data_IF_507550927051
#
_entry.id   IF_507550927051
#
_cell.length_a   1.000
_cell.length_b   1.000
_cell.length_c   1.000
_cell.angle_alpha   90.00
_cell.angle_beta   90.00
_cell.angle_gamma   90.00
#
_symmetry.space_group_name_H-M   'P 1'
#
loop_
_entity.id
_entity.type
_entity.pdbx_description
1 polymer ?
#
# COMPACT_ATOMS: atom_id res chain seq x y z
N UNK A 1 -7.37 -6.34 -9.14
CA UNK A 1 -6.61 -6.52 -8.09
C UNK A 1 -7.04 -7.49 -6.92
N UNK A 2 -6.27 -8.44 -6.37
CA UNK A 2 -6.26 -9.55 -5.12
C UNK A 2 -5.78 -8.10 -3.94
N UNK A 3 -6.10 -8.39 -2.93
CA UNK A 3 -5.96 -8.38 -1.65
C UNK A 3 -5.50 -9.28 -0.56
N UNK A 4 -4.81 -9.44 0.42
CA UNK A 4 -4.45 -10.41 1.79
C UNK A 4 -4.38 -9.06 2.93
N UNK A 5 -5.37 -9.24 3.64
CA UNK A 5 -5.65 -8.63 5.00
C UNK A 5 -4.51 -8.94 6.00
N UNK A 6 -3.97 -8.14 6.67
CA UNK A 6 -3.00 -8.71 7.57
C UNK A 6 -3.92 -7.88 9.13
N UNK A 7 -4.33 -7.01 9.15
CA UNK A 7 -4.86 -6.50 9.59
C UNK A 7 -5.99 -5.31 9.70
N UNK A 8 -7.28 -5.01 10.54
CA UNK A 8 -7.91 -3.50 10.35
C UNK A 8 -8.57 -3.51 11.36
N UNK A 9 -8.26 -2.06 12.32
CA UNK A 9 -9.06 -1.90 12.99
C UNK A 9 -10.77 -1.81 13.03
N UNK A 10 -11.22 -2.17 13.89
CA UNK A 10 -12.45 -2.74 14.57
C UNK A 10 -12.11 -4.13 13.82
N UNK A 11 -11.58 -4.85 13.55
CA UNK A 11 -11.60 -6.58 12.90
C UNK A 11 -10.71 -6.72 13.69
N UNK A 12 -9.17 -6.04 14.01
CA UNK A 12 -8.05 -6.55 14.47
C UNK A 12 -7.47 -7.45 13.32
N UNK A 13 -6.35 -8.40 14.04
CA UNK A 13 -5.79 -9.42 12.98
C UNK A 13 -6.41 -10.55 12.70
N UNK A 14 -6.30 -10.34 11.04
CA UNK A 14 -7.26 -11.20 10.33
C UNK A 14 -6.24 -12.11 9.28
N UNK A 15 -5.23 -12.85 9.53
CA UNK A 15 -4.34 -13.43 9.16
C UNK A 15 -3.03 -13.84 10.09
N UNK A 16 -2.61 -15.25 9.75
CA UNK A 16 -1.64 -15.96 10.51
C UNK A 16 -0.23 -15.04 9.96
N UNK A 17 0.01 -14.60 9.64
CA UNK A 17 1.20 -14.00 9.25
C UNK A 17 1.21 -12.61 9.56
N UNK A 18 0.44 -11.87 10.11
CA UNK A 18 0.77 -11.00 10.79
C UNK A 18 1.89 -10.80 11.48
N UNK A 19 2.30 -12.08 12.46
CA UNK A 19 3.18 -11.93 13.19
C UNK A 19 4.45 -11.60 12.31
N UNK A 20 4.81 -12.29 11.29
CA UNK A 20 6.12 -11.83 10.32
C UNK A 20 6.34 -10.28 9.98
N UNK A 21 4.28 -9.38 9.47
CA UNK A 21 4.97 -8.53 9.17
C UNK A 21 5.36 -7.58 9.98
N UNK A 22 4.43 -7.94 11.49
CA UNK A 22 5.18 -7.04 12.85
C UNK A 22 6.56 -7.14 12.70
N UNK A 23 7.05 -7.90 12.98
CA UNK A 23 8.81 -8.26 12.93
C UNK A 23 9.34 -7.97 11.87
N UNK A 24 8.56 -8.00 10.39
CA UNK A 24 10.03 -7.60 9.45
C UNK A 24 9.58 -5.74 9.03
N UNK A 25 8.47 -5.17 9.33
CA UNK A 25 7.97 -4.07 8.57
C UNK A 25 7.54 -3.31 10.11
N UNK A 26 6.32 -3.33 10.83
CA UNK A 26 5.64 -2.66 11.51
C UNK A 26 6.22 -2.18 12.48
N UNK A 27 7.30 -3.20 13.04
CA UNK A 27 8.54 -2.79 14.46
C UNK A 27 9.08 -1.13 13.64
N UNK A 28 9.59 -0.97 12.57
CA UNK A 28 10.17 -0.23 12.04
C UNK A 28 9.24 1.29 11.83
N UNK A 29 8.31 1.28 12.00
CA UNK A 29 7.73 2.55 11.99
C UNK A 29 7.17 2.98 13.02
N UNK A 30 7.31 4.39 13.28
CA UNK A 30 7.01 4.94 14.82
C UNK A 30 5.64 5.21 14.13
N UNK A 31 4.28 4.62 15.05
CA UNK A 31 2.93 4.35 15.04
C UNK A 31 2.58 4.79 16.46
N UNK A 32 1.41 5.50 16.63
CA UNK A 32 0.66 5.26 17.61
C UNK A 32 -0.58 4.31 17.87
N UNK A 33 -0.83 4.06 16.86
CA UNK A 33 -2.18 3.45 16.23
C UNK A 33 -1.92 3.11 15.02
N UNK A 34 -2.40 1.80 14.88
CA UNK A 34 -2.44 0.69 13.61
C UNK A 34 -4.25 0.86 12.87
N UNK A 35 -3.94 1.19 11.70
CA UNK A 35 -5.65 1.81 11.20
C UNK A 35 -5.88 -0.11 10.13
N UNK A 36 -4.52 0.03 9.09
CA UNK A 36 -4.52 -1.20 8.27
C UNK A 36 -3.50 -1.90 7.98
N UNK A 37 -3.81 -2.47 7.85
CA UNK A 37 -2.05 -3.39 6.91
C UNK A 37 -2.85 -4.67 6.36
N UNK A 38 -2.50 -4.29 4.92
CA UNK A 38 -2.61 -5.27 3.73
C UNK A 38 -1.71 -5.26 2.55
N UNK A 39 -1.51 -6.51 2.08
CA UNK A 39 -0.82 -6.73 0.62
C UNK A 39 -1.61 -6.83 -0.22
N UNK A 40 -1.03 -6.07 -1.49
CA UNK A 40 -2.06 -5.83 -2.47
C UNK A 40 -0.94 -6.36 -4.02
N UNK A 41 -1.40 -7.34 -4.67
CA UNK A 41 -1.62 -7.98 -6.18
C UNK A 41 -2.05 -7.69 -7.03
N UNK A 42 -1.20 -7.07 -8.27
CA UNK A 42 -1.96 -6.41 -9.20
C UNK A 42 -1.18 -7.30 -10.48
N UNK A 43 -1.91 -8.24 -11.18
CA UNK A 43 -1.52 -8.93 -12.12
C UNK A 43 -0.83 -7.95 -13.40
N UNK A 44 -0.63 -8.97 -13.47
CA UNK A 44 0.05 -8.00 -15.43
C UNK A 44 -0.85 -8.46 -16.19
N UNK A 45 -1.12 -7.47 -17.12
CA UNK A 45 -1.84 -7.28 -18.39
C UNK A 45 -1.15 -6.91 -19.71
N UNK A 46 -1.48 -6.96 -20.53
CA UNK A 46 -0.90 -6.26 -22.01
C UNK A 46 -1.07 -4.77 -22.14
N UNK A 47 -1.33 -3.89 -20.97
CA UNK A 47 -1.55 -2.64 -21.10
C UNK A 47 -1.84 -2.52 -20.07
N UNK A 48 -0.33 -1.54 -19.55
CA UNK A 48 -0.94 -0.69 -18.39
C UNK A 48 -2.16 0.00 -17.83
N UNK A 49 -2.80 -0.56 -16.94
CA UNK A 49 -4.15 -0.15 -16.40
C UNK A 49 -3.99 0.89 -15.12
N UNK A 50 -4.52 1.85 -15.24
CA UNK A 50 -4.39 3.00 -14.24
C UNK A 50 -6.03 2.65 -13.38
N UNK A 51 -5.72 2.35 -11.80
CA UNK A 51 -6.94 2.00 -10.99
C UNK A 51 -7.44 3.32 -10.69
N UNK A 52 -8.77 3.61 -10.49
CA UNK A 52 -9.83 4.62 -9.84
C UNK A 52 -8.76 5.43 -8.83
N UNK A 53 -8.97 6.64 -8.88
CA UNK A 53 -7.58 7.35 -7.73
C UNK A 53 -9.33 7.33 -6.55
N UNK A 54 -8.24 7.33 -5.37
CA UNK A 54 -9.11 7.26 -4.03
C UNK A 54 -8.60 7.32 -2.92
N UNK A 55 -9.60 7.04 -1.89
CA UNK A 55 -8.56 7.69 -0.50
C UNK A 55 -8.78 6.69 0.38
N UNK A 56 -7.53 6.34 0.98
CA UNK A 56 -7.55 5.38 1.72
C UNK A 56 -8.55 5.16 3.20
N UNK A 57 -8.39 6.58 3.47
CA UNK A 57 -8.96 7.02 5.11
C UNK A 57 -9.62 8.45 5.14
N UNK A 58 -10.86 8.91 5.38
CA UNK A 58 -11.54 9.47 5.05
C UNK A 58 -11.31 10.36 6.84
N UNK A 59 -11.03 10.08 7.91
CA UNK A 59 -10.60 10.71 9.03
C UNK A 59 -10.00 12.34 8.91
N UNK A 60 -10.76 12.79 8.97
CA UNK A 60 -10.11 14.33 8.46
C UNK A 60 -10.27 14.77 10.52
N UNK A 61 -10.37 14.22 11.87
CA UNK A 61 -9.81 14.56 12.78
C UNK A 61 -8.78 14.06 13.49
N UNK A 62 -8.14 13.32 12.81
CA UNK A 62 -6.69 12.52 13.18
C UNK A 62 -5.47 12.69 12.00
N UNK A 63 -4.38 13.38 11.95
CA UNK A 63 -3.58 13.01 11.08
C UNK A 63 -2.98 12.07 10.39
N UNK A 64 -3.54 10.50 9.47
CA UNK A 64 -3.02 9.91 9.33
C UNK A 64 -2.01 9.95 8.54
N UNK A 65 -1.17 8.81 8.14
CA UNK A 65 -0.33 8.54 7.18
C UNK A 65 -0.56 7.04 6.86
N UNK A 66 0.36 6.92 5.52
CA UNK A 66 -0.01 5.92 4.61
C UNK A 66 1.86 5.51 4.30
N UNK A 67 1.89 4.75 4.29
CA UNK A 67 3.33 3.67 3.67
C UNK A 67 2.96 2.70 2.58
N UNK A 68 3.64 2.88 1.40
CA UNK A 68 3.46 1.54 0.38
C UNK A 68 5.09 1.13 0.54
N UNK A 69 5.40 -0.10 0.79
CA UNK A 69 6.33 -0.85 1.40
C UNK A 69 6.45 -1.68 -0.36
N UNK A 70 6.79 -1.26 -1.73
CA UNK A 70 7.30 -2.08 -2.66
C UNK A 70 7.70 -3.26 -2.98
N UNK A 71 7.73 -4.74 -3.40
CA UNK A 71 7.85 -6.00 -2.85
C UNK A 71 8.80 -6.30 -4.37
N UNK A 72 8.59 -5.91 -5.05
CA UNK A 72 9.30 -6.27 -6.38
C UNK A 72 9.44 -5.08 -7.28
N UNK A 73 10.28 -5.06 -8.36
CA UNK A 73 10.86 -3.94 -9.38
C UNK A 73 10.27 -4.46 -10.61
N UNK A 74 8.99 -3.49 -11.32
CA UNK A 74 8.30 -3.91 -12.38
C UNK A 74 7.71 -2.04 -12.38
N UNK A 75 7.56 -1.99 -13.65
CA UNK A 75 7.22 -0.84 -14.58
C UNK A 75 5.87 0.27 -14.12
N UNK A 76 5.40 -1.09 -12.88
CA UNK A 76 3.91 -0.07 -11.71
C UNK A 76 4.32 0.90 -11.70
N UNK A 77 3.62 1.46 -10.67
CA UNK A 77 3.61 2.63 -10.17
C UNK A 77 2.55 3.07 -8.95
N UNK A 78 2.66 3.81 -8.20
CA UNK A 78 1.91 4.29 -7.18
C UNK A 78 1.98 5.96 -8.08
N UNK A 79 0.30 6.21 -8.07
CA UNK A 79 0.33 7.95 -8.80
C UNK A 79 -0.09 9.08 -7.37
N UNK A 80 0.40 10.09 -7.04
CA UNK A 80 -0.04 10.63 -5.73
C UNK A 80 -0.77 11.88 -6.38
N UNK A 81 -1.34 13.04 -5.42
CA UNK A 81 -2.51 13.71 -5.96
C UNK A 81 -1.97 15.09 -7.21
N UNK A 82 -0.49 15.50 -6.80
CA UNK A 82 -0.22 16.11 -7.42
C UNK A 82 0.45 15.06 -8.96
N UNK A 83 0.26 14.00 -9.55
CA UNK A 83 0.59 13.67 -10.84
C UNK A 83 1.96 12.56 -10.76
N UNK A 84 2.60 13.12 -9.84
CA UNK A 84 3.83 12.37 -9.44
C UNK A 84 3.58 10.64 -9.43
N UNK A 85 4.84 10.21 -10.48
CA UNK A 85 4.45 8.75 -10.17
C UNK A 85 5.94 8.41 -9.26
N UNK A 86 5.21 7.58 -8.56
CA UNK A 86 6.65 6.29 -7.80
C UNK A 86 6.55 4.86 -8.42
N UNK A 87 7.63 4.84 -9.33
CA UNK A 87 7.74 3.75 -9.24
C UNK A 87 7.89 2.32 -8.62
N UNK A 88 7.47 1.11 -8.64
CA UNK A 88 7.38 0.36 -8.02
C UNK A 88 8.93 -0.53 -8.21
N UNK A 89 9.89 -0.35 -7.12
CA UNK A 89 11.41 -0.67 -6.76
C UNK A 89 11.39 -1.33 -4.94
N UNK A 90 11.73 -2.52 -5.59
CA UNK A 90 12.04 -3.57 -4.44
C UNK A 90 12.27 -2.95 -3.42
N UNK A 91 12.02 -3.24 -2.16
CA UNK A 91 12.26 -2.63 -0.84
C UNK A 91 12.43 -0.71 -0.89
N UNK A 92 11.49 -0.31 -1.67
CA UNK A 92 11.56 0.81 -1.46
C UNK A 92 9.83 1.49 -0.76
N UNK A 93 10.18 2.25 0.48
CA UNK A 93 9.12 2.57 0.87
C UNK A 93 8.63 4.11 0.63
N UNK A 94 7.24 4.04 0.02
CA UNK A 94 6.56 5.47 -0.07
C UNK A 94 5.98 5.81 1.20
N UNK A 95 6.04 7.14 1.63
CA UNK A 95 5.16 7.67 2.89
C UNK A 95 4.70 8.13 2.24
N UNK A 96 3.39 8.68 2.19
CA UNK A 96 2.23 9.88 1.46
C UNK A 96 1.17 9.88 2.93
N UNK A 97 0.05 10.72 2.22
CA UNK A 97 -1.07 11.16 2.75
C UNK A 97 -2.14 10.74 2.61
N UNK A 98 -2.43 9.42 3.35
CA UNK A 98 -3.90 8.59 2.61
C UNK A 98 -5.22 9.13 2.72
N UNK A 99 -5.27 10.37 3.07
CA UNK A 99 -6.09 11.06 3.27
C UNK A 99 -6.51 12.11 1.48
N UNK A 100 -4.96 11.73 0.75
CA UNK A 100 -5.14 12.89 -0.55
C UNK A 100 -5.29 11.43 -1.72
N UNK A 101 -6.56 11.95 -2.90
CA UNK A 101 -6.21 11.39 -3.92
C UNK A 101 -5.21 10.68 -4.39
N UNK A 102 -4.64 9.36 -4.47
CA UNK A 102 -3.75 8.53 -5.44
C UNK A 102 -4.61 7.04 -6.06
N UNK A 103 -3.69 6.68 -6.97
CA UNK A 103 -4.12 5.39 -8.00
C UNK A 103 -3.25 4.84 -7.71
N UNK A 104 -2.62 3.37 -8.13
CA UNK A 104 -2.08 2.47 -8.22
C UNK A 104 -2.56 1.40 -9.63
N UNK A 105 -1.39 1.04 -10.42
CA UNK A 105 -1.58 1.06 -11.73
C UNK A 105 -1.10 -0.51 -11.41
N UNK A 106 -1.45 -1.51 -12.06
CA UNK A 106 -1.06 -2.61 -12.53
C UNK A 106 0.95 -2.29 -13.39
N UNK A 107 1.10 -3.73 -13.72
CA UNK A 107 2.62 -3.80 -14.55
C UNK A 107 2.63 -4.55 -15.97
N UNK A 108 3.81 -4.45 -16.63
CA UNK A 108 3.29 -5.44 -17.89
C UNK A 108 4.24 -5.88 -18.07
N UNK A 109 5.71 -6.11 -17.28
CA UNK A 109 6.83 -6.25 -17.50
C UNK A 109 7.15 -7.69 -16.29
N UNK A 110 6.72 -7.66 -15.36
CA UNK A 110 6.87 -9.00 -14.70
C UNK A 110 5.09 -9.46 -14.25
N UNK A 111 4.94 -10.68 -13.82
CA UNK A 111 4.15 -11.32 -13.64
C UNK A 111 2.58 -10.17 -13.12
N UNK A 112 3.70 -10.03 -11.67
CA UNK A 112 2.71 -8.98 -11.05
C UNK A 112 2.91 -7.96 -10.61
N UNK A 113 2.93 -6.92 -9.72
CA UNK A 113 3.26 -5.88 -9.16
C UNK A 113 2.78 -6.33 -7.39
N UNK A 114 3.78 -6.22 -6.66
CA UNK A 114 3.08 -6.66 -5.25
C UNK A 114 3.89 -5.31 -4.38
N UNK A 115 2.95 -5.11 -3.88
CA UNK A 115 3.08 -3.89 -2.60
C UNK A 115 2.25 -4.19 -1.07
N UNK A 116 2.90 -3.56 -0.43
CA UNK A 116 2.24 -3.98 1.24
C UNK A 116 1.47 -1.97 1.27
N UNK A 117 0.58 -2.04 1.68
CA UNK A 117 0.17 -0.74 2.25
C UNK A 117 -0.24 -1.05 4.06
N UNK A 118 0.39 0.30 4.44
CA UNK A 118 -0.34 0.29 5.64
C UNK A 118 -0.74 1.77 6.32
N UNK A 119 -1.58 2.04 6.93
CA UNK A 119 -2.31 3.03 6.85
C UNK A 119 -1.98 3.04 8.97
N UNK A 120 -1.82 4.25 9.10
CA UNK A 120 -1.48 4.61 10.81
C UNK A 120 -1.51 5.61 11.12
N UNK A 121 -1.55 6.10 12.74
CA UNK A 121 -1.33 7.62 13.22
C UNK A 121 -0.21 7.65 14.35
#
# INVERSE_FOLDING_TARGET
YFIHLFYKNGRGTSSEWYPMLHQTLLRKINYSFLIRAKANCYPRSDRKITHPKHLDYRDYKSPTKGLILSLNTCNGATILENGKEVKSVANRALFFNPSKPHASTNCTDQHARFNINVNYI
#
